data_IF_938414182213
#
_entry.id   IF_938414182213
#
_cell.length_a   1.000
_cell.length_b   1.000
_cell.length_c   1.000
_cell.angle_alpha   90.00
_cell.angle_beta   90.00
_cell.angle_gamma   90.00
#
_symmetry.space_group_name_H-M   'P 1'
#
loop_
_entity.id
_entity.type
_entity.pdbx_description
1 polymer ?
#
# COMPACT_ATOMS: atom_id res chain seq x y z
N UNK A 1 30.40 30.88 -11.03
CA UNK A 1 29.84 30.50 -11.27
C UNK A 1 29.12 28.73 -10.86
N UNK A 2 30.33 28.13 -10.25
CA UNK A 2 30.52 26.76 -9.90
C UNK A 2 29.38 26.91 -8.38
N UNK A 3 30.22 27.68 -7.96
CA UNK A 3 29.78 27.94 -6.19
C UNK A 3 27.88 28.40 -6.27
N UNK A 4 27.65 28.92 -6.96
CA UNK A 4 25.97 29.02 -7.12
C UNK A 4 25.07 27.99 -7.24
N UNK A 5 25.86 26.89 -8.10
CA UNK A 5 25.10 25.40 -8.65
C UNK A 5 25.11 24.63 -6.82
N UNK A 6 26.20 24.46 -6.74
CA UNK A 6 26.42 23.49 -5.17
C UNK A 6 25.90 24.28 -4.28
N UNK A 7 25.74 25.42 -3.87
CA UNK A 7 24.85 26.20 -3.05
C UNK A 7 23.40 25.63 -3.04
N UNK A 8 22.71 26.07 -4.22
CA UNK A 8 21.47 25.11 -4.73
C UNK A 8 20.73 23.64 -4.51
N UNK A 9 21.96 23.18 -4.85
CA UNK A 9 22.05 21.80 -4.28
C UNK A 9 21.80 21.13 -2.68
N UNK A 10 22.75 21.93 -2.19
CA UNK A 10 22.99 21.28 -0.51
C UNK A 10 21.79 22.08 0.07
N UNK A 11 20.80 22.97 -0.54
CA UNK A 11 19.60 23.71 -0.09
C UNK A 11 18.38 22.83 -0.59
N UNK A 12 18.09 22.66 -1.99
CA UNK A 12 17.07 22.08 -2.46
C UNK A 12 16.76 20.91 -2.06
N UNK A 13 18.06 20.29 -2.13
CA UNK A 13 17.82 18.75 -2.09
C UNK A 13 17.57 18.25 -0.66
N UNK A 14 17.76 18.34 0.73
CA UNK A 14 17.28 18.58 1.83
C UNK A 14 16.01 19.31 2.05
N UNK A 15 15.68 20.06 1.93
CA UNK A 15 14.36 20.99 1.22
C UNK A 15 13.11 19.89 0.72
N UNK A 16 13.52 19.19 -0.26
CA UNK A 16 12.97 18.29 -1.14
C UNK A 16 12.34 17.40 -0.54
N UNK A 17 13.51 16.39 0.48
CA UNK A 17 13.48 15.06 1.41
C UNK A 17 12.71 15.91 2.82
N UNK A 18 13.03 17.03 3.30
CA UNK A 18 12.05 17.77 4.71
C UNK A 18 10.66 17.45 4.46
N UNK A 19 10.20 18.00 2.78
CA UNK A 19 8.88 17.98 2.81
C UNK A 19 8.32 16.41 2.29
N UNK A 20 9.07 15.86 1.69
CA UNK A 20 8.30 14.15 1.95
C UNK A 20 8.41 14.25 2.64
N UNK A 21 9.13 13.99 3.85
CA UNK A 21 9.58 13.03 5.09
C UNK A 21 8.33 14.08 6.02
N UNK A 22 8.42 15.05 6.16
CA UNK A 22 7.04 15.97 7.00
C UNK A 22 5.95 15.43 6.49
N UNK A 23 5.16 15.28 5.56
CA UNK A 23 4.17 14.79 4.78
C UNK A 23 3.97 13.48 5.42
N UNK A 24 5.21 12.35 5.33
CA UNK A 24 4.72 11.18 6.06
C UNK A 24 4.74 10.66 7.26
N UNK A 25 5.17 11.86 8.02
CA UNK A 25 5.51 12.09 9.54
C UNK A 25 3.69 12.77 9.73
N UNK A 26 3.26 13.99 8.74
CA UNK A 26 2.44 14.46 9.19
C UNK A 26 0.87 13.23 8.54
N UNK A 27 1.25 12.64 8.05
CA UNK A 27 0.19 11.30 7.50
C UNK A 27 -0.10 10.10 8.39
N UNK A 28 1.18 9.90 9.22
CA UNK A 28 1.46 9.26 9.86
C UNK A 28 0.41 9.46 11.48
N UNK A 29 0.81 11.03 11.46
CA UNK A 29 -0.15 11.30 12.51
C UNK A 29 -2.00 11.49 12.50
N UNK A 30 -1.99 11.26 11.01
CA UNK A 30 -3.09 11.78 10.57
C UNK A 30 -3.82 10.54 11.04
N UNK A 31 -3.08 8.93 10.86
CA UNK A 31 -3.46 7.63 10.88
C UNK A 31 -3.89 7.38 12.15
N UNK A 32 -3.02 7.63 12.93
CA UNK A 32 -3.09 7.72 14.46
C UNK A 32 -3.90 8.20 15.20
N UNK A 33 -4.34 9.19 14.83
CA UNK A 33 -5.54 10.45 15.75
C UNK A 33 -7.19 10.90 14.77
N UNK A 34 -6.98 10.44 13.91
CA UNK A 34 -8.14 11.00 12.29
C UNK A 34 -8.42 9.39 11.74
N UNK A 35 -8.21 8.24 12.02
CA UNK A 35 -8.57 7.34 10.63
C UNK A 35 -9.62 7.29 9.92
N UNK A 36 -10.56 8.12 10.60
CA UNK A 36 -11.24 7.86 9.29
C UNK A 36 -11.20 9.37 8.29
N UNK A 37 -10.95 10.22 8.41
CA UNK A 37 -10.12 11.33 7.79
C UNK A 37 -9.58 10.80 6.35
N UNK A 38 -8.84 9.75 6.45
CA UNK A 38 -7.54 8.83 5.90
C UNK A 38 -8.15 7.76 4.79
N UNK A 39 -7.82 7.72 3.48
CA UNK A 39 -8.31 6.63 2.86
C UNK A 39 -7.55 5.26 3.39
N UNK A 40 -6.10 5.14 3.95
CA UNK A 40 -6.00 3.92 4.82
C UNK A 40 -6.91 3.40 5.86
N UNK A 41 -7.42 4.22 6.97
CA UNK A 41 -8.18 4.28 7.32
C UNK A 41 -9.63 3.81 7.33
N UNK A 42 -10.45 4.73 6.09
CA UNK A 42 -11.53 4.05 5.84
C UNK A 42 -11.70 2.77 4.48
N UNK A 43 -10.14 2.03 3.98
CA UNK A 43 -9.94 0.86 3.45
C UNK A 43 -10.41 -0.47 4.23
N UNK A 44 -9.59 -0.04 5.67
CA UNK A 44 -9.17 -0.61 6.57
C UNK A 44 -10.39 -1.00 7.66
N UNK A 45 -11.32 -0.33 7.86
CA UNK A 45 -12.33 -0.07 8.02
C UNK A 45 -13.59 -1.31 6.97
N UNK A 46 -13.55 -0.80 5.96
CA UNK A 46 -14.47 -1.74 4.58
C UNK A 46 -13.98 -3.14 5.06
N UNK A 47 -12.13 -3.29 4.75
CA UNK A 47 -11.65 -4.60 4.97
C UNK A 47 -12.03 -5.71 6.23
N UNK A 48 -12.14 -5.17 7.08
CA UNK A 48 -12.63 -5.42 8.32
C UNK A 48 -14.01 -5.42 8.12
N UNK A 49 -14.83 -4.57 7.83
CA UNK A 49 -16.38 -5.61 7.67
C UNK A 49 -16.64 -6.29 6.67
N UNK A 50 -15.58 -6.69 5.71
CA UNK A 50 -15.80 -7.61 4.67
C UNK A 50 -15.56 -8.87 5.37
N UNK A 51 -14.81 -8.71 5.71
CA UNK A 51 -13.82 -10.46 6.42
C UNK A 51 -15.06 -10.76 7.58
N UNK A 52 -15.45 -9.83 8.73
CA UNK A 52 -16.37 -10.02 9.46
C UNK A 52 -17.80 -10.65 8.58
N UNK A 53 -17.80 -10.32 8.13
CA UNK A 53 -19.18 -10.21 7.09
C UNK A 53 -19.15 -12.08 6.14
N UNK A 54 -17.98 -12.29 5.85
CA UNK A 54 -17.48 -13.77 5.60
C UNK A 54 -17.52 -14.37 6.53
N UNK A 55 -16.57 -14.18 7.37
CA UNK A 55 -16.48 -15.29 9.00
C UNK A 55 -17.65 -15.61 9.51
N UNK A 56 -18.92 -14.40 9.79
CA UNK A 56 -19.40 -14.87 10.70
C UNK A 56 -21.06 -14.66 10.05
N UNK A 57 -21.24 -14.45 8.74
CA UNK A 57 -21.76 -14.55 7.96
C UNK A 57 -22.23 -16.79 7.68
N UNK A 58 -23.23 -17.55 7.03
CA UNK A 58 -23.16 -18.32 6.05
C UNK A 58 -23.37 -17.77 4.94
N UNK A 59 -21.95 -17.76 4.75
CA UNK A 59 -21.46 -17.74 3.72
C UNK A 59 -21.12 -18.82 2.89
N UNK A 60 -21.85 -18.87 1.88
CA UNK A 60 -21.85 -20.06 0.72
C UNK A 60 -20.39 -20.54 0.10
N UNK A 61 -19.89 -21.42 0.03
CA UNK A 61 -18.96 -22.04 -0.52
C UNK A 61 -18.63 -20.66 -2.28
N UNK A 62 -19.51 -20.14 -2.89
CA UNK A 62 -19.71 -19.67 -3.87
C UNK A 62 -19.28 -18.20 -3.15
N UNK A 63 -19.36 -17.49 -1.83
CA UNK A 63 -18.81 -16.28 -1.23
C UNK A 63 -17.60 -16.28 -0.38
N UNK A 64 -17.23 -17.19 -0.35
CA UNK A 64 -15.55 -17.68 -0.01
C UNK A 64 -14.98 -17.83 -0.78
N UNK A 65 -15.07 -18.48 -2.30
CA UNK A 65 -14.50 -18.28 -3.53
C UNK A 65 -14.09 -17.02 -4.12
N UNK A 66 -15.40 -16.19 -4.21
CA UNK A 66 -15.09 -14.86 -4.43
C UNK A 66 -14.20 -13.93 -3.31
N UNK A 67 -14.04 -14.04 -2.45
CA UNK A 67 -13.13 -13.62 -1.68
C UNK A 67 -11.92 -14.25 -1.46
N UNK A 68 -11.18 -15.46 -1.61
CA UNK A 68 -10.34 -16.25 -2.04
C UNK A 68 -10.16 -14.81 -3.61
N UNK A 69 -10.59 -15.41 -4.64
CA UNK A 69 -10.53 -14.57 -5.98
C UNK A 69 -9.82 -13.41 -5.73
N UNK A 70 -11.05 -12.47 -4.92
CA UNK A 70 -10.16 -10.86 -4.82
C UNK A 70 -8.72 -11.01 -3.98
N UNK A 71 -8.33 -12.17 -2.77
CA UNK A 71 -6.90 -12.10 -2.30
C UNK A 71 -5.56 -12.57 -3.45
N UNK A 72 -6.26 -13.53 -4.46
CA UNK A 72 -5.43 -13.83 -5.35
C UNK A 72 -5.09 -13.11 -6.09
N UNK A 73 -5.93 -12.29 -6.86
CA UNK A 73 -5.71 -11.10 -7.59
C UNK A 73 -4.68 -10.13 -6.74
N UNK A 74 -4.79 -9.78 -5.82
CA UNK A 74 -3.88 -8.80 -4.96
C UNK A 74 -2.87 -9.32 -4.60
N UNK A 75 -2.60 -10.73 -4.27
CA UNK A 75 -1.50 -11.74 -4.40
C UNK A 75 -0.57 -11.65 -5.53
N UNK A 76 -1.24 -11.29 -7.07
CA UNK A 76 -0.80 -11.09 -8.34
C UNK A 76 -0.16 -10.14 -8.09
N UNK A 77 -1.23 -8.85 -8.14
CA UNK A 77 -0.94 -7.69 -8.41
C UNK A 77 0.68 -7.64 -7.13
N UNK A 78 0.42 -7.60 -5.75
CA UNK A 78 1.63 -7.66 -5.29
C UNK A 78 3.12 -7.91 -5.61
N UNK A 79 3.10 -8.90 -6.51
CA UNK A 79 4.30 -9.68 -7.33
C UNK A 79 5.07 -9.49 -8.40
N UNK A 80 3.09 -8.82 -9.36
CA UNK A 80 4.36 -8.12 -10.13
C UNK A 80 4.87 -6.51 -9.70
N UNK A 81 4.32 -5.94 -9.23
CA UNK A 81 5.45 -4.43 -8.68
C UNK A 81 6.56 -4.64 -7.41
N UNK A 82 6.41 -6.12 -7.03
CA UNK A 82 8.00 -6.87 -6.61
C UNK A 82 8.82 -6.72 -7.48
N UNK A 83 8.39 -7.69 -8.74
CA UNK A 83 9.06 -8.14 -9.74
C UNK A 83 10.03 -6.69 -10.41
N UNK A 84 8.81 -5.73 -10.37
CA UNK A 84 9.25 -4.09 -11.30
C UNK A 84 10.39 -3.38 -10.30
N UNK A 85 10.17 -3.67 -8.97
CA UNK A 85 10.97 -3.39 -8.20
C UNK A 85 12.74 -3.78 -8.11
N UNK A 86 12.61 -4.99 -7.84
CA UNK A 86 13.89 -5.90 -8.50
C UNK A 86 14.85 -5.57 -9.57
N UNK A 87 13.30 -5.58 -10.27
CA UNK A 87 13.91 -5.12 -11.93
C UNK A 87 14.25 -3.71 -12.22
N UNK A 88 13.98 -2.66 -11.65
CA UNK A 88 14.16 -1.54 -11.62
C UNK A 88 15.77 -1.65 -10.95
N UNK A 89 15.78 -2.11 -9.86
CA UNK A 89 17.23 -2.12 -9.00
C UNK A 89 17.97 -2.98 -9.14
N UNK A 90 17.69 -3.84 -10.27
CA UNK A 90 19.09 -4.79 -11.05
C UNK A 90 19.67 -3.75 -12.08
N UNK A 91 18.33 -3.11 -13.09
CA UNK A 91 18.96 -2.31 -14.29
C UNK A 91 19.47 -1.05 -13.81
N UNK A 92 19.71 -0.12 -12.49
CA UNK A 92 20.50 0.66 -11.74
C UNK A 92 22.01 -0.17 -11.40
N UNK A 93 21.71 -0.96 -10.88
CA UNK A 93 23.06 -1.87 -10.35
C UNK A 93 23.55 -1.91 -11.61
N UNK A 94 23.05 -2.69 -12.68
CA UNK A 94 23.79 -3.00 -14.17
C UNK A 94 24.60 -1.71 -14.50
N UNK A 95 23.75 -0.89 -14.52
CA UNK A 95 23.89 0.91 -15.66
C UNK A 95 24.99 1.18 -14.70
N UNK A 96 25.03 1.56 -13.29
CA UNK A 96 26.53 1.88 -12.54
C UNK A 96 27.70 1.06 -12.99
N UNK A 97 27.14 -0.18 -12.60
CA UNK A 97 28.67 -1.26 -12.65
C UNK A 97 29.39 -1.55 -14.21
N UNK A 98 28.42 -0.89 -15.34
CA UNK A 98 29.29 -0.94 -16.33
C UNK A 98 29.45 0.13 -16.57
N UNK A 99 30.07 0.90 -15.31
CA UNK A 99 30.23 2.41 -16.43
C UNK A 99 31.42 3.12 -15.98
N UNK A 100 32.55 1.57 -16.53
CA UNK A 100 33.68 2.34 -16.49
C UNK A 100 34.29 3.41 -17.94
N UNK A 101 33.44 3.76 -18.68
CA UNK A 101 33.75 4.99 -19.53
C UNK A 101 32.08 5.70 -19.97
N UNK A 102 31.57 6.06 -19.25
CA UNK A 102 30.39 6.42 -20.03
C UNK A 102 30.01 8.18 -19.93
N UNK A 103 30.41 8.70 -20.98
CA UNK A 103 30.31 10.40 -21.40
C UNK A 103 29.04 10.71 -20.88
N UNK A 104 28.12 10.25 -20.85
CA UNK A 104 26.66 10.11 -20.45
C UNK A 104 26.38 11.09 -19.09
N UNK A 105 27.33 9.93 -18.35
CA UNK A 105 27.53 10.62 -17.07
C UNK A 105 27.48 12.09 -16.77
N UNK A 106 28.35 12.61 -17.62
CA UNK A 106 28.73 13.96 -17.55
C UNK A 106 28.07 14.98 -17.92
N UNK A 107 27.50 14.57 -19.03
CA UNK A 107 26.44 15.71 -19.93
C UNK A 107 24.77 15.82 -19.56
N UNK A 108 24.72 15.06 -19.22
CA UNK A 108 22.97 14.37 -18.52
C UNK A 108 22.54 15.30 -16.97
N UNK A 109 23.73 15.14 -16.29
CA UNK A 109 23.61 15.51 -14.82
C UNK A 109 24.17 16.82 -14.69
N UNK A 110 22.74 17.79 -14.40
CA UNK A 110 22.58 19.19 -13.81
C UNK A 110 22.98 19.17 -12.63
N UNK A 111 23.83 19.38 -12.14
CA UNK A 111 23.90 19.53 -10.84
C UNK A 111 25.66 19.36 -10.18
N UNK A 112 26.14 19.73 -8.82
CA UNK A 112 27.48 19.22 -8.47
C UNK A 112 27.79 17.69 -9.29
N UNK A 113 29.24 17.48 -9.40
CA UNK A 113 30.04 16.31 -10.07
C UNK A 113 30.62 15.79 -9.50
N UNK A 114 30.71 15.88 -8.57
CA UNK A 114 31.52 15.01 -7.68
C UNK A 114 31.24 13.43 -7.54
N UNK A 115 31.81 12.27 -7.63
CA UNK A 115 32.16 11.12 -7.73
C UNK A 115 31.51 10.59 -6.39
N UNK A 116 31.36 11.27 -5.36
CA UNK A 116 30.45 11.17 -3.94
C UNK A 116 28.93 11.39 -3.80
N UNK A 117 28.91 12.48 -4.53
CA UNK A 117 27.46 12.70 -4.96
C UNK A 117 26.80 11.75 -5.53
N UNK A 118 27.49 11.44 -6.55
CA UNK A 118 27.08 10.55 -7.83
C UNK A 118 26.56 9.37 -6.89
N UNK A 119 27.28 8.86 -6.12
CA UNK A 119 27.32 7.36 -5.84
C UNK A 119 25.68 7.53 -4.99
N UNK A 120 25.90 8.21 -3.74
CA UNK A 120 24.78 8.87 -2.95
C UNK A 120 23.31 8.91 -3.57
N UNK A 121 22.98 9.36 -5.39
CA UNK A 121 22.18 9.49 -5.44
C UNK A 121 21.34 7.92 -6.33
N UNK A 122 22.60 7.03 -7.00
CA UNK A 122 22.39 5.69 -7.17
C UNK A 122 21.83 4.81 -5.72
N UNK A 123 22.82 5.23 -5.17
CA UNK A 123 22.68 4.02 -3.90
C UNK A 123 21.50 4.36 -3.10
N UNK A 124 21.24 5.30 -2.89
CA UNK A 124 19.65 5.99 -2.31
C UNK A 124 18.64 5.27 -3.06
N UNK A 125 18.39 5.76 -4.33
CA UNK A 125 17.49 5.43 -5.30
C UNK A 125 17.36 3.33 -5.39
N UNK A 126 18.52 3.04 -5.16
CA UNK A 126 18.31 1.73 -4.94
C UNK A 126 17.99 0.89 -3.78
N UNK A 127 18.44 1.43 -2.73
CA UNK A 127 18.05 1.33 -0.99
C UNK A 127 16.19 1.37 -1.12
N UNK A 128 15.63 2.54 -2.04
CA UNK A 128 14.78 2.50 -1.86
C UNK A 128 13.64 1.66 -3.16
N UNK A 129 14.04 1.15 -3.67
CA UNK A 129 13.36 0.02 -4.39
C UNK A 129 13.10 -1.44 -3.84
N UNK A 130 14.60 -1.48 -3.65
CA UNK A 130 14.77 -2.97 -2.67
C UNK A 130 13.90 -2.75 -1.19
N UNK A 131 13.42 -1.35 -0.89
CA UNK A 131 12.85 -1.50 0.39
C UNK A 131 11.08 -1.80 -0.23
N UNK A 132 10.80 -1.09 -1.03
CA UNK A 132 9.52 -1.12 -1.82
C UNK A 132 9.26 -2.94 -2.09
N UNK A 133 10.57 -3.70 -2.79
CA UNK A 133 10.49 -5.06 -3.15
C UNK A 133 10.13 -5.96 -1.99
N UNK A 134 11.09 -5.72 -0.81
CA UNK A 134 10.59 -5.93 0.93
C UNK A 134 9.11 -6.07 0.93
N UNK A 135 8.82 -4.53 1.06
CA UNK A 135 7.13 -4.20 1.59
C UNK A 135 6.17 -5.31 0.37
N UNK A 136 6.65 -5.65 -0.67
CA UNK A 136 5.54 -6.09 -1.70
C UNK A 136 5.78 -7.96 -1.19
N UNK A 137 7.07 -8.34 -0.70
CA UNK A 137 7.21 -9.28 -0.84
C UNK A 137 6.62 -9.58 0.63
N UNK A 138 6.73 -8.79 2.07
CA UNK A 138 5.75 -8.92 3.20
C UNK A 138 4.33 -9.08 3.19
N UNK A 139 3.39 -8.07 2.16
CA UNK A 139 2.33 -8.07 1.50
C UNK A 139 1.75 -9.12 1.23
N UNK A 140 2.53 -10.07 0.22
CA UNK A 140 1.99 -11.34 -0.78
C UNK A 140 2.49 -12.58 0.45
N UNK A 141 3.24 -12.59 1.33
CA UNK A 141 2.96 -13.40 2.78
C UNK A 141 1.81 -13.14 3.27
N UNK A 142 1.39 -12.10 3.66
CA UNK A 142 0.47 -12.10 4.73
C UNK A 142 -1.27 -11.97 3.54
N UNK A 143 -1.30 -11.63 2.26
CA UNK A 143 -1.82 -12.40 1.92
C UNK A 143 -2.58 -14.05 1.60
N UNK A 144 -1.32 -14.64 1.49
CA UNK A 144 -1.02 -16.09 1.39
C UNK A 144 -1.51 -16.62 2.58
N UNK A 145 -1.03 -16.12 3.86
CA UNK A 145 -1.74 -16.52 4.83
C UNK A 145 -2.60 -16.12 5.19
N UNK A 146 -3.65 -15.31 4.90
CA UNK A 146 -4.80 -14.70 4.67
C UNK A 146 -5.92 -15.81 4.13
N UNK A 147 -5.20 -16.54 2.59
CA UNK A 147 -5.81 -17.10 1.83
C UNK A 147 -5.92 -18.69 2.47
N UNK A 148 -5.22 -18.87 3.19
CA UNK A 148 -5.53 -19.72 3.97
C UNK A 148 -5.84 -20.40 4.91
N UNK A 149 -6.00 -19.03 6.03
CA UNK A 149 -7.13 -18.78 6.78
C UNK A 149 -8.24 -19.06 6.25
N UNK A 150 -8.52 -18.46 5.19
CA UNK A 150 -10.21 -18.16 4.51
C UNK A 150 -10.48 -19.52 3.76
N UNK A 151 -9.86 -20.24 3.56
CA UNK A 151 -9.87 -21.42 3.07
C UNK A 151 -9.70 -22.71 3.57
N UNK A 152 -9.84 -22.97 4.85
CA UNK A 152 -9.50 -23.80 6.09
C UNK A 152 -11.10 -23.98 6.64
N UNK A 153 -11.98 -24.95 5.97
CA UNK A 153 -13.43 -25.55 6.48
C UNK A 153 -13.21 -25.88 7.92
N UNK A 154 -14.57 -26.04 8.81
CA UNK A 154 -14.64 -25.98 10.29
C UNK A 154 -13.57 -25.60 10.95
N UNK A 155 -13.50 -24.81 11.07
CA UNK A 155 -12.45 -24.31 12.22
C UNK A 155 -12.86 -23.00 13.00
N UNK A 156 -13.29 -23.38 14.13
CA UNK A 156 -13.66 -21.95 14.77
C UNK A 156 -12.02 -20.75 14.98
N UNK A 157 -11.58 -20.31 13.63
CA UNK A 157 -10.92 -19.82 13.51
C UNK A 157 -11.23 -17.83 13.84
N UNK A 158 -10.60 -17.21 15.06
CA UNK A 158 -10.77 -16.04 15.40
C UNK A 158 -10.84 -15.02 13.87
N UNK A 159 -12.26 -14.41 13.90
CA UNK A 159 -12.04 -13.21 12.93
C UNK A 159 -11.46 -12.82 12.80
N UNK A 160 -10.63 -12.23 13.73
CA UNK A 160 -10.14 -11.67 14.28
C UNK A 160 -8.33 -11.45 13.63
N UNK A 161 -8.28 -12.78 13.45
CA UNK A 161 -6.91 -13.73 12.53
C UNK A 161 -6.97 -13.14 11.05
N UNK A 162 -7.51 -13.50 10.65
CA UNK A 162 -7.92 -12.80 8.64
C UNK A 162 -8.41 -11.57 8.88
N UNK A 163 -8.81 -11.29 10.00
CA UNK A 163 -8.90 -9.01 9.66
C UNK A 163 -7.35 -8.99 9.73
N UNK A 164 -6.36 -9.34 11.04
CA UNK A 164 -4.79 -8.75 10.94
C UNK A 164 -4.42 -9.30 9.99
N UNK A 165 -4.99 -10.52 9.35
CA UNK A 165 -3.79 -10.73 8.13
C UNK A 165 -3.45 -10.09 6.53
N UNK A 166 -5.08 -9.92 6.53
CA UNK A 166 -5.50 -8.83 5.57
C UNK A 166 -5.11 -7.08 5.27
N UNK A 167 -5.22 -7.11 7.06
CA UNK A 167 -5.14 -5.32 7.53
C UNK A 167 -3.40 -5.62 7.23
N UNK A 168 -2.85 -6.29 7.71
CA UNK A 168 -0.94 -6.11 7.83
C UNK A 168 -0.85 -6.18 6.25
N UNK A 169 -1.47 -7.71 5.55
CA UNK A 169 -0.78 -7.14 3.88
C UNK A 169 -1.23 -6.08 3.41
N UNK A 170 -2.87 -5.45 3.50
CA UNK A 170 -2.87 -3.88 2.48
C UNK A 170 -1.89 -2.88 3.06
N UNK A 171 -1.17 -2.93 4.64
CA UNK A 171 -0.64 -1.87 4.92
C UNK A 171 0.74 -1.60 4.42
N UNK A 172 1.54 -2.88 4.35
CA UNK A 172 2.85 -3.28 3.58
C UNK A 172 2.23 -3.14 2.36
N UNK A 173 1.44 -3.22 1.50
CA UNK A 173 1.03 -2.69 0.16
C UNK A 173 1.45 -1.51 -0.12
N UNK A 174 0.48 -0.89 0.91
CA UNK A 174 0.30 1.04 0.96
C UNK A 174 1.93 1.68 1.47
N UNK A 175 2.63 0.46 1.82
CA UNK A 175 4.21 1.26 2.25
C UNK A 175 4.78 1.07 1.33
N UNK A 176 4.77 0.01 0.28
CA UNK A 176 5.26 -0.57 -0.79
C UNK A 176 5.53 0.64 -1.99
N UNK A 177 3.85 1.15 -2.18
CA UNK A 177 3.68 2.27 -3.17
C UNK A 177 4.14 3.63 -2.38
N UNK A 178 3.81 3.82 -1.33
CA UNK A 178 4.71 5.07 -0.72
C UNK A 178 6.28 5.16 -1.44
N UNK A 179 7.25 3.87 -0.63
CA UNK A 179 8.22 3.66 -1.39
C UNK A 179 8.66 3.91 -2.54
N UNK A 180 8.28 3.50 -3.74
CA UNK A 180 7.91 4.15 -4.93
C UNK A 180 7.67 5.62 -5.46
N UNK A 181 6.89 6.10 -4.77
CA UNK A 181 6.82 7.44 -5.03
C UNK A 181 7.85 8.45 -4.61
N UNK A 182 8.70 7.67 -3.65
CA UNK A 182 9.74 8.39 -2.69
C UNK A 182 10.72 7.93 -3.68
N UNK A 183 10.61 6.57 -3.96
CA UNK A 183 11.73 5.94 -5.50
C UNK A 183 12.09 7.27 -6.92
N UNK A 184 10.55 7.45 -7.01
CA UNK A 184 10.38 8.58 -8.38
C UNK A 184 10.77 9.53 -8.34
N UNK A 185 11.03 10.53 -7.00
CA UNK A 185 11.50 12.23 -6.37
C UNK A 185 12.65 11.48 -6.47
N UNK A 186 13.25 10.37 -6.20
CA UNK A 186 15.02 10.06 -5.95
C UNK A 186 14.89 10.11 -7.45
N UNK A 187 14.74 9.55 -8.48
CA UNK A 187 14.78 8.93 -9.91
C UNK A 187 14.91 10.36 -10.54
N UNK A 188 14.34 11.68 -10.59
CA UNK A 188 14.31 12.96 -10.47
C UNK A 188 15.25 13.61 -10.21
N UNK A 189 15.82 13.36 -9.11
CA UNK A 189 17.47 14.12 -8.56
C UNK A 189 18.42 13.55 -9.55
N UNK A 190 18.33 12.37 -10.48
CA UNK A 190 19.75 12.39 -11.29
C UNK A 190 19.69 13.37 -12.30
N UNK A 191 18.32 13.98 -12.76
CA UNK A 191 18.38 14.76 -13.79
C UNK A 191 18.45 16.02 -13.24
N UNK A 192 18.82 16.94 -11.63
CA UNK A 192 19.27 17.69 -11.20
C UNK A 192 18.12 18.11 -9.49
N UNK A 193 18.81 19.23 -9.38
CA UNK A 193 17.77 19.55 -7.79
C UNK A 193 16.60 20.29 -8.43
N UNK A 194 16.37 21.21 -9.03
CA UNK A 194 15.09 21.63 -9.47
C UNK A 194 13.74 20.93 -9.80
N UNK A 195 14.14 19.47 -10.35
CA UNK A 195 13.44 18.89 -11.14
C UNK A 195 13.02 17.59 -9.95
N UNK A 196 13.82 17.69 -9.02
CA UNK A 196 13.77 17.22 -7.72
C UNK A 196 12.84 17.42 -6.82
N UNK A 197 13.49 18.98 -6.56
CA UNK A 197 12.31 19.89 -5.77
C UNK A 197 10.82 20.04 -6.48
N UNK A 198 10.85 19.71 -8.15
CA UNK A 198 9.39 20.00 -8.40
C UNK A 198 8.57 19.12 -8.21
N UNK A 199 9.40 17.81 -8.56
CA UNK A 199 8.24 16.25 -8.22
C UNK A 199 8.07 16.28 -7.08
N UNK A 200 9.00 16.45 -6.01
CA UNK A 200 8.67 16.48 -4.84
C UNK A 200 7.51 17.18 -4.09
N UNK A 201 7.18 18.73 -4.08
CA UNK A 201 6.13 19.24 -4.20
C UNK A 201 4.83 18.71 -5.12
N UNK A 202 5.21 18.64 -6.02
CA UNK A 202 3.90 17.78 -6.91
C UNK A 202 3.64 16.51 -6.43
N UNK A 203 4.01 15.57 -5.76
CA UNK A 203 4.27 14.12 -5.05
C UNK A 203 3.85 14.30 -3.30
N UNK A 204 3.99 15.52 -3.16
CA UNK A 204 2.88 16.11 -1.74
C UNK A 204 1.83 16.56 -2.11
N UNK A 205 1.54 17.21 -3.45
CA UNK A 205 0.16 17.51 -3.83
C UNK A 205 -0.85 16.07 -3.79
N UNK A 206 -0.25 15.58 -4.71
CA UNK A 206 -0.45 14.04 -5.36
C UNK A 206 -0.78 13.05 -3.97
N UNK A 207 0.17 13.19 -3.31
CA UNK A 207 -0.41 12.08 -2.09
C UNK A 207 -1.42 12.73 -1.15
N UNK A 208 -1.84 14.28 -0.99
CA UNK A 208 -2.16 14.58 0.26
C UNK A 208 -3.83 14.46 -0.42
N UNK A 209 -4.19 14.46 -1.78
CA UNK A 209 -5.25 14.33 -2.32
C UNK A 209 -5.46 12.49 -1.85
N UNK A 210 -4.90 11.16 -2.60
CA UNK A 210 -4.69 10.00 -2.92
C UNK A 210 -5.07 9.58 -0.96
N UNK A 211 -4.70 10.02 -0.08
CA UNK A 211 -4.42 10.15 1.34
C UNK A 211 -5.70 10.82 1.80
N UNK A 212 -6.15 12.04 1.34
CA UNK A 212 -7.76 12.21 1.83
C UNK A 212 -8.89 11.51 1.61
N UNK A 213 -9.75 11.44 2.46
CA UNK A 213 -11.28 10.99 2.41
C UNK A 213 -12.05 11.97 3.02
N UNK A 214 -13.03 12.13 2.54
CA UNK A 214 -13.70 13.01 2.46
C UNK A 214 -15.05 12.40 2.80
N UNK A 215 -15.15 10.80 2.54
CA UNK A 215 -16.17 10.41 2.49
C UNK A 215 -16.44 9.53 3.77
N UNK A 216 -17.88 9.60 4.41
CA UNK A 216 -18.07 9.42 5.28
C UNK A 216 -17.90 7.86 5.48
N UNK A 217 -17.84 6.91 6.95
CA UNK A 217 -17.73 5.67 7.01
C UNK A 217 -19.37 4.90 6.69
N UNK A 218 -19.19 4.18 6.31
CA UNK A 218 -20.76 3.14 5.87
C UNK A 218 -20.73 2.29 7.41
N UNK A 219 -21.80 2.63 7.83
CA UNK A 219 -21.87 1.78 9.13
C UNK A 219 -22.62 0.79 9.02
N UNK A 220 -21.71 0.01 9.03
CA UNK A 220 -22.13 -1.86 8.89
C UNK A 220 -23.12 -2.36 9.78
N UNK A 221 -24.12 -3.11 9.46
CA UNK A 221 -25.21 -3.31 10.49
C UNK A 221 -24.16 -4.49 11.34
N UNK A 222 -24.42 -4.63 12.63
CA UNK A 222 -23.64 -5.55 13.94
C UNK A 222 -23.91 -7.09 13.38
N UNK A 223 -22.92 -7.66 13.40
CA UNK A 223 -23.16 -9.18 13.02
C UNK A 223 -24.36 -9.69 13.55
N UNK A 224 -24.36 -9.70 14.56
CA UNK A 224 -25.63 -10.23 15.48
C UNK A 224 -26.92 -9.56 15.05
N UNK A 225 -27.50 -8.53 14.23
CA UNK A 225 -28.50 -8.01 13.79
C UNK A 225 -28.55 -9.37 12.47
N UNK A 226 -27.60 -9.71 11.69
CA UNK A 226 -28.09 -10.29 10.41
C UNK A 226 -28.19 -11.56 11.26
N UNK A 227 -27.59 -12.32 11.98
CA UNK A 227 -28.42 -13.23 12.95
C UNK A 227 -29.77 -13.78 13.43
N UNK A 228 -30.23 -12.23 14.39
CA UNK A 228 -31.34 -12.15 14.96
C UNK A 228 -32.55 -12.11 13.44
N UNK A 229 -32.19 -11.30 12.72
CA UNK A 229 -32.94 -11.41 10.88
C UNK A 229 -33.15 -12.93 10.06
N UNK A 230 -32.22 -13.67 10.48
CA UNK A 230 -31.90 -14.85 10.26
C UNK A 230 -33.03 -15.93 10.59
N UNK A 231 -32.95 -16.19 12.24
CA UNK A 231 -33.73 -16.90 13.01
C UNK A 231 -35.09 -16.21 13.10
N UNK A 232 -35.38 -14.94 13.01
CA UNK A 232 -36.89 -14.41 13.17
C UNK A 232 -37.42 -14.65 11.33
N UNK A 233 -36.68 -15.26 10.34
CA UNK A 233 -37.10 -15.34 8.83
C UNK A 233 -37.25 -17.43 9.37
N UNK A 234 -36.11 -17.84 9.84
CA UNK A 234 -36.84 -19.33 10.26
C UNK A 234 -37.54 -19.52 11.20
N UNK A 235 -38.23 -19.08 11.97
CA UNK A 235 -39.11 -18.89 13.08
C UNK A 235 -40.74 -18.69 11.94
N UNK A 236 -40.43 -18.02 11.14
CA UNK A 236 -41.44 -17.11 10.30
C UNK A 236 -42.14 -18.38 9.39
N UNK A 237 -41.24 -18.98 8.86
CA UNK A 237 -41.04 -20.23 8.21
C UNK A 237 -41.90 -21.72 8.06
N UNK A 238 -41.04 -21.77 9.82
CA UNK A 238 -41.61 -22.74 10.71
C UNK A 238 -43.02 -22.76 11.12
N UNK A 239 -43.42 -21.55 11.05
CA UNK A 239 -44.80 -20.95 11.36
C UNK A 239 -45.79 -21.00 10.34
N UNK A 240 -45.31 -20.93 9.10
CA UNK A 240 -45.67 -21.06 8.02
C UNK A 240 -45.89 -22.64 7.45
N UNK A 241 -45.08 -22.88 7.89
CA UNK A 241 -45.40 -25.25 7.53
C UNK A 241 -46.41 -25.37 8.43
N UNK A 242 -46.07 -25.04 10.11
CA UNK A 242 -47.37 -25.61 10.80
C UNK A 242 -48.69 -25.10 10.55
N UNK A 243 -48.93 -23.92 9.73
CA UNK A 243 -50.00 -23.63 9.72
C UNK A 243 -50.90 -24.09 8.13
N UNK A 244 -50.05 -24.69 7.69
CA UNK A 244 -50.50 -25.43 6.48
C UNK A 244 -50.66 -26.68 6.95
N UNK A 245 -50.39 -27.71 7.68
CA UNK A 245 -50.55 -28.49 8.15
C UNK A 245 -51.87 -28.63 9.37
N UNK A 246 -52.22 -27.74 9.37
CA UNK A 246 -53.27 -27.49 10.51
C UNK A 246 -54.81 -26.97 9.68
N UNK A 247 -54.72 -26.96 8.51
CA UNK A 247 -55.89 -26.95 7.08
C UNK A 247 -55.94 -27.94 6.47
#
# INVERSE_FOLDING_TARGET
MVLQKEYLDVILVPTGLFLMIGYHLFLLYRIRKFPHTTVIGYENHNKRAWVEGLMQGDSDMKDTSIALTVIASNIGAATYLASLSIGLSSLIGAWVGSSSNNIFMSDLIYGDRRSSTISIKYISLLAFFLFAFASFIQSTRYFVHANFLMSTPHTDIPVKYVEMAVIRGSNFWSLGLRALYFATTLLFWIFGPIPMLASSIFMVILLHFLDTNSTPLHQYPPPNRSLMKRVDRQIRAEARTQHWEAC
#
